data_IF_734636095809
#
_entry.id   IF_734636095809
#
_cell.length_a   1.000
_cell.length_b   1.000
_cell.length_c   1.000
_cell.angle_alpha   90.00
_cell.angle_beta   90.00
_cell.angle_gamma   90.00
#
_symmetry.space_group_name_H-M   'P 1'
#
loop_
_entity.id
_entity.type
_entity.pdbx_description
1 polymer ?
#
# COMPACT_ATOMS: atom_id res chain seq x y z
N UNK A 1 -50.80 26.46 -30.16
CA UNK A 1 -50.18 25.01 -29.18
C UNK A 1 -49.80 25.32 -28.19
N UNK A 2 -50.48 25.42 -27.03
CA UNK A 2 -49.37 26.65 -25.80
C UNK A 2 -49.05 25.20 -25.34
N UNK A 3 -47.53 25.67 -24.21
CA UNK A 3 -46.96 24.94 -23.11
C UNK A 3 -45.86 26.13 -22.55
N UNK A 4 -46.18 26.88 -21.75
CA UNK A 4 -46.03 27.53 -20.36
C UNK A 4 -43.55 27.05 -20.22
N UNK A 5 -43.50 28.46 -20.37
CA UNK A 5 -42.87 28.84 -19.70
C UNK A 5 -42.02 27.72 -18.08
N UNK A 6 -40.48 27.59 -18.05
CA UNK A 6 -40.11 27.66 -16.93
C UNK A 6 -39.11 28.64 -16.52
N UNK A 7 -39.24 29.54 -15.98
CA UNK A 7 -38.81 30.56 -15.19
C UNK A 7 -38.11 30.59 -13.98
N UNK A 8 -36.68 29.96 -13.62
CA UNK A 8 -36.11 29.49 -12.47
C UNK A 8 -34.93 31.22 -12.60
N UNK A 9 -35.49 32.47 -11.65
CA UNK A 9 -35.35 33.56 -11.25
C UNK A 9 -33.39 33.49 -11.12
N UNK A 10 -32.84 33.88 -11.58
CA UNK A 10 -31.48 34.61 -11.28
C UNK A 10 -31.80 34.87 -9.76
N UNK A 11 -30.67 35.03 -9.10
CA UNK A 11 -30.86 36.00 -7.56
C UNK A 11 -29.24 36.27 -7.89
N UNK A 12 -28.63 37.21 -7.82
CA UNK A 12 -27.24 37.80 -8.16
C UNK A 12 -26.74 37.94 -6.76
N UNK A 13 -25.51 37.84 -6.33
CA UNK A 13 -24.18 38.08 -5.40
C UNK A 13 -23.27 38.75 -6.41
N UNK A 14 -22.94 40.08 -6.37
CA UNK A 14 -21.33 40.47 -6.39
C UNK A 14 -20.41 40.04 -7.31
N UNK A 15 -19.71 41.07 -7.72
CA UNK A 15 -18.43 40.96 -8.76
C UNK A 15 -17.53 41.00 -8.14
N UNK A 16 -16.85 40.18 -7.81
CA UNK A 16 -15.36 40.60 -6.32
C UNK A 16 -14.59 38.80 -7.03
N UNK A 17 -13.62 38.66 -7.13
CA UNK A 17 -12.04 38.34 -6.90
C UNK A 17 -11.88 36.91 -7.57
N UNK A 18 -11.18 37.30 -8.72
CA UNK A 18 -9.67 36.24 -8.83
C UNK A 18 -10.08 35.03 -9.61
N UNK A 19 -9.52 35.33 -11.00
CA UNK A 19 -8.87 33.81 -11.26
C UNK A 19 -7.98 33.11 -10.60
N UNK A 20 -8.50 32.06 -10.03
CA UNK A 20 -8.15 31.02 -9.32
C UNK A 20 -7.74 29.88 -11.05
N UNK A 21 -6.36 30.27 -11.31
CA UNK A 21 -5.70 29.30 -12.34
C UNK A 21 -5.52 27.67 -11.63
N UNK A 22 -6.32 27.36 -12.27
CA UNK A 22 -6.45 25.89 -11.92
C UNK A 22 -5.09 25.17 -11.78
N UNK A 23 -4.50 25.07 -10.78
CA UNK A 23 -2.73 24.51 -10.64
C UNK A 23 -3.03 22.93 -11.26
N UNK A 24 -2.05 22.80 -12.26
CA UNK A 24 -1.77 21.89 -12.55
C UNK A 24 -1.12 20.90 -11.72
N UNK A 25 -2.26 19.72 -11.50
CA UNK A 25 -1.55 18.48 -10.44
C UNK A 25 -0.62 18.15 -10.76
N UNK A 26 0.87 18.96 -9.95
CA UNK A 26 2.41 18.76 -10.78
C UNK A 26 2.39 16.96 -9.78
N UNK A 27 2.73 16.02 -10.89
CA UNK A 27 2.85 14.76 -10.47
C UNK A 27 4.29 15.10 -9.59
N UNK A 28 4.14 14.92 -8.68
CA UNK A 28 5.52 15.29 -7.55
C UNK A 28 6.36 14.23 -8.21
N UNK A 29 7.31 14.17 -9.10
CA UNK A 29 8.01 13.13 -9.75
C UNK A 29 8.71 12.61 -8.24
N UNK A 30 8.52 11.57 -7.41
CA UNK A 30 9.00 11.21 -6.38
C UNK A 30 10.23 10.45 -7.28
N UNK A 31 11.95 10.97 -7.25
CA UNK A 31 12.77 10.06 -7.34
C UNK A 31 12.16 8.86 -6.31
N UNK A 32 12.06 7.90 -6.72
CA UNK A 32 12.09 6.96 -6.12
C UNK A 32 13.86 5.86 -6.38
N UNK A 33 14.43 6.24 -5.22
CA UNK A 33 15.47 5.38 -5.07
C UNK A 33 15.89 4.06 -5.36
N UNK A 34 16.58 3.33 -5.80
CA UNK A 34 16.93 1.93 -6.03
C UNK A 34 17.10 1.70 -4.37
N UNK A 35 17.90 2.35 -3.65
CA UNK A 35 17.52 2.08 -1.99
C UNK A 35 16.25 1.74 -1.42
N UNK A 36 15.48 2.67 -1.90
CA UNK A 36 13.67 2.79 -1.18
C UNK A 36 13.08 1.44 -1.66
N UNK A 37 13.47 1.06 -3.07
CA UNK A 37 13.11 0.15 -3.83
C UNK A 37 13.53 -1.40 -3.32
N UNK A 38 14.86 -1.22 -3.01
CA UNK A 38 15.56 -2.85 -1.84
C UNK A 38 14.22 -2.85 -0.57
N UNK A 39 14.24 -1.36 0.41
CA UNK A 39 13.61 -1.14 1.42
C UNK A 39 12.43 -1.79 1.32
N UNK A 40 11.29 -1.50 0.09
CA UNK A 40 10.02 -1.42 0.22
C UNK A 40 10.15 -3.28 -0.28
N UNK A 41 10.71 -3.89 -1.34
CA UNK A 41 10.72 -4.79 -1.57
C UNK A 41 11.02 -6.27 -0.74
N UNK A 42 11.72 -5.82 0.89
CA UNK A 42 12.42 -6.27 1.56
C UNK A 42 11.17 -6.23 2.24
N UNK A 43 10.19 -5.05 3.12
CA UNK A 43 8.96 -5.13 3.36
C UNK A 43 7.86 -5.68 2.69
N UNK A 44 7.70 -6.36 1.84
CA UNK A 44 6.84 -6.86 1.07
C UNK A 44 7.01 -8.13 1.48
N UNK A 45 8.27 -9.19 0.93
CA UNK A 45 8.61 -10.39 1.22
C UNK A 45 8.20 -10.53 2.79
N UNK A 46 8.49 -9.96 3.69
CA UNK A 46 8.16 -10.11 4.98
C UNK A 46 6.49 -9.91 5.05
N UNK A 47 5.70 -9.69 4.78
CA UNK A 47 4.23 -9.33 4.43
C UNK A 47 3.86 -10.49 3.82
N UNK A 48 4.64 -11.02 2.76
CA UNK A 48 4.01 -12.14 2.29
C UNK A 48 4.03 -13.52 2.82
N UNK A 49 5.50 -13.75 3.84
CA UNK A 49 5.63 -14.68 4.48
C UNK A 49 4.75 -14.80 5.73
N UNK A 50 4.20 -14.01 6.02
CA UNK A 50 3.26 -13.54 7.13
C UNK A 50 1.60 -14.04 7.15
N UNK A 51 1.62 -13.90 5.56
CA UNK A 51 0.61 -13.96 4.84
C UNK A 51 0.37 -15.62 4.57
N UNK A 52 1.26 -15.81 3.73
CA UNK A 52 0.91 -17.93 4.13
C UNK A 52 1.46 -18.74 5.02
N UNK A 53 2.04 -17.68 6.46
CA UNK A 53 2.19 -18.54 7.85
C UNK A 53 0.42 -18.49 8.49
N UNK A 54 0.20 -17.19 8.24
CA UNK A 54 -1.67 -16.80 8.79
C UNK A 54 -2.38 -17.95 7.67
N UNK A 55 -2.24 -18.14 6.62
CA UNK A 55 -2.95 -19.10 5.85
C UNK A 55 -3.15 -20.53 6.07
N UNK A 56 -1.33 -20.98 6.59
CA UNK A 56 -1.25 -22.18 6.59
C UNK A 56 -1.88 -22.62 8.20
N UNK A 57 -1.93 -21.58 9.43
CA UNK A 57 -2.91 -21.74 10.46
C UNK A 57 -4.36 -21.20 10.21
N UNK A 58 -4.76 -20.47 9.18
CA UNK A 58 -5.94 -20.57 9.48
C UNK A 58 -6.91 -21.81 8.36
N UNK A 59 -5.40 -22.93 8.00
CA UNK A 59 -6.55 -24.00 7.05
C UNK A 59 -6.87 -25.02 8.17
N UNK A 60 -6.24 -25.01 9.36
CA UNK A 60 -6.37 -26.26 10.57
C UNK A 60 -7.92 -25.86 10.91
N UNK A 61 -8.65 -27.15 10.60
CA UNK A 61 -9.85 -26.99 11.09
C UNK A 61 -9.83 -26.96 12.16
N UNK A 62 -9.86 -25.52 13.20
CA UNK A 62 -9.58 -25.32 14.80
C UNK A 62 -10.41 -25.98 15.51
N UNK A 63 -10.02 -26.39 16.43
CA UNK A 63 -11.03 -27.36 17.27
C UNK A 63 -11.28 -26.02 18.34
N UNK A 64 -13.11 -25.47 18.80
CA UNK A 64 -13.31 -24.55 19.32
C UNK A 64 -12.48 -24.34 20.54
N UNK A 65 -11.80 -25.42 21.32
CA UNK A 65 -10.89 -25.18 22.78
C UNK A 65 -9.55 -24.71 22.41
N UNK A 66 -9.40 -24.80 20.97
CA UNK A 66 -7.70 -24.19 20.73
C UNK A 66 -7.78 -22.62 19.98
N UNK A 67 -9.07 -22.03 20.10
CA UNK A 67 -9.47 -20.56 19.69
C UNK A 67 -9.40 -19.63 20.74
N UNK A 68 -8.54 -20.33 21.79
CA UNK A 68 -8.13 -19.02 22.92
C UNK A 68 -7.80 -17.86 22.82
N UNK A 69 -8.44 -16.72 22.98
CA UNK A 69 -7.72 -15.44 22.84
C UNK A 69 -6.38 -15.37 23.81
N UNK A 70 -5.87 -16.25 24.85
CA UNK A 70 -4.45 -16.45 25.14
C UNK A 70 -3.47 -16.85 23.49
N UNK A 71 -3.92 -18.12 23.92
CA UNK A 71 -3.53 -18.69 22.18
C UNK A 71 -3.01 -18.21 20.98
N UNK A 72 -3.66 -17.51 20.95
CA UNK A 72 -3.71 -16.51 19.66
C UNK A 72 -2.78 -15.22 19.97
N UNK A 73 -3.04 -14.84 20.95
CA UNK A 73 -1.64 -13.98 21.49
C UNK A 73 -0.39 -14.50 21.36
N UNK A 74 0.20 -15.45 22.12
CA UNK A 74 1.33 -16.79 21.78
C UNK A 74 1.54 -16.69 20.67
N UNK A 75 0.38 -17.18 19.46
CA UNK A 75 0.98 -17.27 17.98
C UNK A 75 1.44 -16.41 17.37
N UNK A 76 0.81 -15.42 18.05
CA UNK A 76 1.43 -14.07 16.94
C UNK A 76 2.42 -13.82 17.65
N UNK A 77 2.88 -13.71 19.00
CA UNK A 77 4.16 -13.66 19.10
C UNK A 77 5.23 -14.53 18.46
N UNK A 78 4.83 -15.96 18.60
CA UNK A 78 5.90 -17.16 18.28
C UNK A 78 6.15 -16.77 16.14
N UNK A 79 4.88 -16.24 15.79
CA UNK A 79 5.06 -15.77 14.13
C UNK A 79 5.52 -14.68 13.84
N UNK A 80 5.76 -13.42 14.89
CA UNK A 80 6.67 -12.37 14.92
C UNK A 80 8.29 -12.90 14.56
N UNK A 81 8.71 -13.76 15.87
CA UNK A 81 10.11 -14.00 16.23
C UNK A 81 10.25 -15.36 14.88
N UNK A 82 9.44 -15.86 14.25
CA UNK A 82 9.57 -16.98 13.42
C UNK A 82 9.69 -15.88 11.81
N UNK A 83 9.08 -14.86 11.80
CA UNK A 83 9.01 -14.10 10.44
C UNK A 83 10.19 -13.23 10.44
N UNK A 84 10.44 -13.03 11.53
CA UNK A 84 12.56 -12.25 11.88
C UNK A 84 13.28 -12.86 11.69
N UNK A 85 13.39 -13.88 12.57
CA UNK A 85 14.54 -15.27 11.68
C UNK A 85 14.69 -15.75 10.64
N UNK A 86 13.41 -16.21 9.92
CA UNK A 86 12.89 -16.50 8.42
C UNK A 86 13.60 -14.86 7.49
N UNK A 87 13.13 -13.95 7.81
CA UNK A 87 13.63 -13.10 7.25
C UNK A 87 15.21 -12.63 7.12
N UNK A 88 15.95 -13.28 8.42
CA UNK A 88 17.14 -13.15 8.30
C UNK A 88 17.83 -13.58 7.79
N UNK A 89 17.46 -15.11 7.48
CA UNK A 89 18.08 -16.36 7.15
C UNK A 89 17.76 -17.14 5.92
N UNK A 90 16.56 -16.69 5.40
CA UNK A 90 16.14 -17.39 4.39
C UNK A 90 15.20 -16.78 3.60
N UNK A 91 16.08 -15.99 2.73
CA UNK A 91 15.12 -15.26 1.63
C UNK A 91 14.59 -15.64 0.53
N UNK A 92 13.12 -15.71 0.50
CA UNK A 92 12.43 -16.15 -0.75
C UNK A 92 12.83 -15.93 -1.92
N UNK A 93 13.65 -14.80 -2.20
CA UNK A 93 13.94 -14.10 -3.49
C UNK A 93 13.24 -13.51 -4.30
N UNK A 94 11.91 -13.22 -3.42
CA UNK A 94 10.97 -12.23 -3.76
C UNK A 94 11.17 -10.73 -3.65
N UNK A 95 12.37 -10.30 -2.77
CA UNK A 95 12.34 -8.62 -2.08
C UNK A 95 13.33 -8.68 -3.86
N UNK A 96 14.28 -10.02 -3.97
CA UNK A 96 15.19 -9.59 -4.87
C UNK A 96 14.76 -9.64 -6.36
N UNK A 97 13.69 -10.50 -6.65
CA UNK A 97 12.69 -10.37 -7.97
C UNK A 97 12.25 -9.27 -8.41
N UNK A 98 11.31 -8.39 -7.21
CA UNK A 98 11.25 -7.17 -7.49
C UNK A 98 11.97 -5.95 -7.82
N UNK A 99 13.15 -6.40 -7.02
CA UNK A 99 14.29 -5.42 -7.18
C UNK A 99 14.41 -5.22 -8.56
N UNK A 100 14.94 -6.91 -9.18
CA UNK A 100 15.16 -7.29 -10.49
C UNK A 100 14.05 -6.23 -11.46
N UNK A 101 12.85 -6.49 -11.48
CA UNK A 101 11.29 -6.29 -12.02
C UNK A 101 11.53 -4.68 -12.28
N UNK A 102 11.78 -4.02 -11.24
CA UNK A 102 11.75 -2.67 -11.40
C UNK A 102 12.56 -1.47 -11.08
N UNK A 103 14.16 -2.13 -11.12
CA UNK A 103 14.94 -1.30 -10.70
C UNK A 103 15.13 -0.55 -12.65
N UNK A 104 14.92 -1.00 -13.48
CA UNK A 104 15.14 -0.21 -15.18
C UNK A 104 13.63 0.83 -14.52
N UNK A 105 12.84 0.51 -13.84
CA UNK A 105 11.92 1.76 -14.03
C UNK A 105 12.72 3.13 -12.90
N UNK A 106 13.34 2.21 -11.91
CA UNK A 106 13.57 3.36 -11.25
C UNK A 106 14.74 4.25 -11.43
N UNK A 107 14.67 5.30 -11.34
CA UNK A 107 15.92 6.61 -11.59
C UNK A 107 16.86 6.01 -10.52
N UNK A 108 18.17 5.61 -10.83
CA UNK A 108 19.36 6.07 -10.40
C UNK A 108 19.80 7.19 -9.99
N UNK A 109 19.88 7.58 -8.68
CA UNK A 109 19.87 8.83 -7.96
C UNK A 109 21.24 9.48 -8.26
N UNK A 110 21.87 9.30 -9.70
CA UNK A 110 23.18 9.71 -9.80
C UNK A 110 23.09 10.31 -10.88
N UNK A 111 22.24 11.08 -11.79
CA UNK A 111 21.97 11.52 -12.99
C UNK A 111 22.07 13.46 -12.24
N UNK A 112 23.71 13.89 -12.36
CA UNK A 112 23.79 15.53 -12.36
C UNK A 112 23.92 15.43 -13.74
#
# INVERSE_FOLDING_TARGET
MSTISSTALQLAVGPAAIGEKAQPIERQKTTETRAQLEEVAEKFEALFVKTILSSARSAKLSDPLLNSEGQKTFNSMLDTEYADALAQHEALGIAEALVRQFQDRVVDGDTE
#
